data_IF_819256409955
#
_entry.id   IF_819256409955
#
_cell.length_a   1.000
_cell.length_b   1.000
_cell.length_c   1.000
_cell.angle_alpha   90.00
_cell.angle_beta   90.00
_cell.angle_gamma   90.00
#
_symmetry.space_group_name_H-M   'P 1'
#
loop_
_entity.id
_entity.type
_entity.pdbx_description
1 polymer ?
#
# COMPACT_ATOMS: atom_id res chain seq x y z
N UNK A 1 -1.79 -56.54 51.11
CA UNK A 1 -0.13 -56.52 50.80
C UNK A 1 0.29 -56.60 49.87
N UNK A 2 0.65 -55.29 48.90
CA UNK A 2 0.79 -55.94 47.66
C UNK A 2 2.15 -56.16 47.14
N UNK A 3 2.95 -57.43 47.56
CA UNK A 3 4.07 -57.67 47.12
C UNK A 3 4.46 -57.15 46.06
N UNK A 4 4.97 -56.10 45.65
CA UNK A 4 5.83 -55.90 44.45
C UNK A 4 7.24 -56.54 44.23
N UNK A 5 7.48 -57.17 43.55
CA UNK A 5 9.25 -57.91 43.45
C UNK A 5 10.19 -56.49 43.22
N UNK A 6 10.96 -56.69 44.36
CA UNK A 6 12.00 -55.54 44.41
C UNK A 6 12.14 -55.16 42.94
N UNK A 7 12.38 -55.63 41.97
CA UNK A 7 12.74 -56.03 40.42
C UNK A 7 11.64 -54.91 39.69
N UNK A 8 10.49 -55.32 40.24
CA UNK A 8 9.45 -54.60 39.07
C UNK A 8 9.37 -52.87 39.33
N UNK A 9 9.37 -52.95 40.95
CA UNK A 9 9.35 -51.36 41.61
C UNK A 9 10.73 -50.66 40.89
N UNK A 10 11.85 -51.21 40.87
CA UNK A 10 13.42 -50.88 39.94
C UNK A 10 12.87 -50.58 38.39
N UNK A 11 12.58 -51.15 38.22
CA UNK A 11 12.16 -50.91 36.60
C UNK A 11 10.91 -49.58 36.17
N UNK A 12 10.06 -49.99 37.16
CA UNK A 12 9.39 -48.80 37.21
C UNK A 12 9.62 -47.29 37.57
N UNK A 13 10.10 -47.04 38.71
CA UNK A 13 11.11 -46.02 38.45
C UNK A 13 12.59 -45.46 37.55
N UNK A 14 12.47 -46.92 36.33
CA UNK A 14 13.84 -46.16 35.65
C UNK A 14 13.09 -45.14 34.51
N UNK A 15 11.88 -45.95 34.34
CA UNK A 15 10.68 -45.58 32.98
C UNK A 15 10.37 -44.54 33.58
N UNK A 16 10.28 -44.33 34.74
CA UNK A 16 9.85 -42.93 35.29
C UNK A 16 10.44 -41.35 34.70
N UNK A 17 11.71 -41.96 35.78
CA UNK A 17 12.98 -41.03 35.57
C UNK A 17 12.85 -40.94 33.81
N UNK A 18 13.01 -41.67 32.86
CA UNK A 18 13.57 -41.56 31.60
C UNK A 18 12.32 -41.05 31.03
N UNK A 19 11.16 -40.95 31.49
CA UNK A 19 9.86 -40.11 30.92
C UNK A 19 9.83 -38.79 31.31
N UNK A 20 10.15 -38.42 32.54
CA UNK A 20 10.28 -37.29 33.10
C UNK A 20 11.64 -36.43 32.60
N UNK A 21 13.09 -37.32 32.38
CA UNK A 21 14.51 -36.48 31.54
C UNK A 21 13.82 -36.27 29.93
N UNK A 22 12.79 -37.27 29.13
CA UNK A 22 12.50 -36.91 27.68
C UNK A 22 11.59 -35.14 27.88
N UNK A 23 10.54 -35.86 28.69
CA UNK A 23 9.72 -34.66 28.90
C UNK A 23 10.28 -33.07 29.14
N UNK A 24 11.41 -32.53 29.61
CA UNK A 24 11.94 -31.46 29.83
C UNK A 24 12.93 -31.09 28.85
N UNK A 25 12.99 -32.34 28.12
CA UNK A 25 14.47 -31.57 26.54
C UNK A 25 13.27 -31.25 25.25
N UNK A 26 11.62 -31.33 25.54
CA UNK A 26 10.74 -30.67 24.82
C UNK A 26 10.20 -29.81 25.12
N UNK A 27 10.45 -29.07 26.39
CA UNK A 27 9.59 -27.84 26.84
C UNK A 27 11.11 -27.01 27.23
N UNK A 28 11.55 -26.62 26.54
CA UNK A 28 12.34 -25.75 26.17
C UNK A 28 11.64 -24.77 25.00
N UNK A 29 10.92 -24.01 25.43
CA UNK A 29 9.91 -23.38 23.83
C UNK A 29 11.44 -22.66 23.67
N UNK A 30 11.71 -22.21 22.27
CA UNK A 30 12.37 -20.99 21.55
C UNK A 30 11.61 -19.88 21.45
N UNK A 31 11.56 -19.59 22.83
CA UNK A 31 11.03 -18.06 23.28
C UNK A 31 11.98 -17.44 23.71
N UNK A 32 13.06 -16.97 23.03
CA UNK A 32 13.84 -15.98 23.50
C UNK A 32 14.32 -14.75 21.67
N UNK A 33 13.19 -15.14 21.13
CA UNK A 33 13.39 -14.87 20.19
C UNK A 33 12.31 -13.44 19.16
N UNK A 34 11.63 -12.95 20.37
CA UNK A 34 10.76 -11.55 20.10
C UNK A 34 11.01 -10.54 20.93
N UNK A 35 11.91 -10.27 21.24
CA UNK A 35 12.58 -9.15 21.98
C UNK A 35 13.82 -8.40 21.36
N UNK A 36 13.95 -7.98 19.79
CA UNK A 36 14.61 -7.21 19.60
C UNK A 36 13.49 -6.59 18.23
N UNK A 37 12.77 -6.09 18.48
CA UNK A 37 12.12 -4.86 17.60
C UNK A 37 12.64 -3.46 17.78
N UNK A 38 13.98 -3.33 17.59
CA UNK A 38 14.36 -2.25 17.50
C UNK A 38 13.33 -0.98 16.65
N UNK A 39 13.10 0.11 17.73
CA UNK A 39 12.01 1.00 17.32
C UNK A 39 12.40 1.46 16.41
N UNK A 40 12.48 2.14 15.13
CA UNK A 40 12.55 3.02 14.41
C UNK A 40 13.79 3.92 14.53
N UNK A 41 14.69 4.27 14.14
CA UNK A 41 15.39 5.65 14.78
C UNK A 41 14.69 6.46 13.83
N UNK A 42 13.73 7.56 14.33
CA UNK A 42 12.93 8.51 13.71
C UNK A 42 14.41 9.44 13.45
N UNK A 43 14.90 9.09 12.71
CA UNK A 43 16.08 10.34 11.68
C UNK A 43 14.95 11.13 10.97
N UNK A 44 15.51 12.69 11.21
CA UNK A 44 15.03 13.58 10.63
C UNK A 44 15.83 13.58 8.98
N UNK A 45 14.73 13.37 8.06
CA UNK A 45 15.68 12.97 6.72
C UNK A 45 15.00 14.96 6.48
N UNK A 46 15.96 15.05 5.48
CA UNK A 46 15.99 16.50 4.92
C UNK A 46 14.71 16.51 3.71
N UNK A 47 14.19 17.26 3.04
CA UNK A 47 13.00 17.63 2.41
C UNK A 47 13.74 17.05 1.55
N UNK A 48 14.63 16.80 0.24
CA UNK A 48 15.87 16.03 -1.12
C UNK A 48 15.27 15.15 -0.48
N UNK A 49 15.56 14.15 1.25
CA UNK A 49 15.97 13.00 0.79
C UNK A 49 14.68 12.07 0.89
N UNK A 50 13.97 12.83 1.31
CA UNK A 50 12.39 12.97 1.65
C UNK A 50 11.74 12.55 0.25
N UNK A 51 11.71 13.09 -0.93
CA UNK A 51 11.60 13.18 -2.25
C UNK A 51 12.07 12.14 -3.19
N UNK A 52 13.41 12.04 -2.69
CA UNK A 52 14.31 10.75 -3.61
C UNK A 52 13.72 9.88 -3.16
N UNK A 53 13.64 8.85 -1.89
CA UNK A 53 13.19 8.25 -0.94
C UNK A 53 11.48 8.35 -1.75
N UNK A 54 10.90 8.57 -1.45
CA UNK A 54 9.15 8.65 -2.25
C UNK A 54 9.30 8.11 -3.80
N UNK A 55 10.16 9.20 -4.75
CA UNK A 55 10.05 8.36 -6.16
C UNK A 55 10.83 7.35 -6.38
N UNK A 56 11.68 6.31 -4.93
CA UNK A 56 12.23 5.09 -5.72
C UNK A 56 10.97 4.33 -4.85
N UNK A 57 10.38 4.49 -3.73
CA UNK A 57 9.52 3.43 -3.30
C UNK A 57 8.11 3.74 -4.38
N UNK A 58 7.79 4.80 -5.27
CA UNK A 58 6.84 4.64 -5.76
C UNK A 58 7.09 4.22 -7.17
N UNK A 59 8.37 4.20 -7.38
CA UNK A 59 8.87 3.07 -8.92
C UNK A 59 9.11 2.01 -8.40
N UNK A 60 9.36 1.37 -7.00
CA UNK A 60 9.67 -0.10 -7.01
C UNK A 60 7.82 -0.51 -6.55
N UNK A 61 7.77 0.13 -5.92
CA UNK A 61 5.93 -0.45 -5.93
C UNK A 61 4.88 -0.68 -7.23
N UNK A 62 5.14 0.55 -8.38
CA UNK A 62 4.68 0.08 -9.76
C UNK A 62 5.55 -1.08 -10.37
N UNK A 63 6.78 -1.40 -9.85
CA UNK A 63 7.28 -2.42 -10.41
C UNK A 63 6.64 -3.78 -10.07
N UNK A 64 6.96 -3.67 -8.62
CA UNK A 64 5.81 -4.48 -7.63
C UNK A 64 5.00 -5.12 -8.46
N UNK A 65 3.59 -3.89 -8.68
CA UNK A 65 2.78 -4.30 -9.46
C UNK A 65 2.09 -4.70 -11.38
N UNK A 66 3.21 -4.73 -11.57
CA UNK A 66 3.48 -5.15 -13.03
C UNK A 66 4.10 -6.36 -12.99
N UNK A 67 5.26 -6.43 -11.99
CA UNK A 67 5.40 -8.03 -11.67
C UNK A 67 3.89 -9.06 -10.86
N UNK A 68 3.11 -8.61 -10.24
CA UNK A 68 2.08 -9.16 -9.89
C UNK A 68 1.26 -9.68 -11.37
N UNK A 69 0.72 -8.48 -11.79
CA UNK A 69 0.13 -8.67 -12.91
C UNK A 69 0.67 -10.37 -13.89
N UNK A 70 2.24 -10.05 -13.71
CA UNK A 70 2.42 -10.91 -15.02
C UNK A 70 2.84 -12.18 -14.33
N UNK A 71 2.84 -12.48 -13.07
CA UNK A 71 2.95 -13.53 -12.70
C UNK A 71 1.60 -14.76 -13.08
N UNK A 72 0.29 -14.31 -13.24
CA UNK A 72 -0.68 -14.85 -13.04
C UNK A 72 -1.45 -14.72 -14.51
N UNK A 73 -1.43 -15.13 -15.22
CA UNK A 73 -1.82 -14.80 -17.12
C UNK A 73 -3.71 -14.85 -16.66
N UNK A 74 -4.12 -15.67 -16.04
CA UNK A 74 -5.24 -16.03 -15.92
C UNK A 74 -6.19 -14.57 -14.80
N UNK A 75 -5.83 -13.88 -14.10
CA UNK A 75 -5.49 -13.23 -12.94
C UNK A 75 -5.83 -11.65 -14.31
N UNK A 76 -4.51 -11.83 -14.92
CA UNK A 76 -4.23 -10.26 -15.82
C UNK A 76 -5.30 -10.88 -16.64
N UNK A 77 -5.71 -11.70 -17.29
CA UNK A 77 -7.20 -11.87 -18.03
C UNK A 77 -8.17 -11.33 -17.52
N UNK A 78 -8.58 -11.66 -16.38
CA UNK A 78 -9.58 -11.13 -15.91
C UNK A 78 -9.79 -10.03 -15.37
N UNK A 79 -8.79 -9.51 -14.81
CA UNK A 79 -8.73 -7.90 -14.84
C UNK A 79 -8.65 -7.00 -16.17
N UNK A 80 -7.78 -7.43 -17.21
CA UNK A 80 -8.44 -7.09 -18.28
C UNK A 80 -9.69 -6.91 -18.97
N UNK A 81 -10.47 -7.60 -18.64
CA UNK A 81 -11.79 -8.00 -18.91
C UNK A 81 -13.14 -7.23 -18.41
N UNK A 82 -12.46 -6.75 -17.10
CA UNK A 82 -13.55 -5.56 -16.06
C UNK A 82 -12.44 -4.32 -16.36
N UNK A 83 -11.86 -4.31 -16.88
CA UNK A 83 -11.12 -2.96 -17.38
C UNK A 83 -11.76 -2.10 -18.25
N UNK A 84 -12.20 -0.97 -18.12
CA UNK A 84 -12.65 0.07 -19.44
C UNK A 84 -11.45 0.08 -20.29
N UNK A 85 -10.20 0.08 -20.19
CA UNK A 85 -9.01 0.96 -20.69
C UNK A 85 -7.89 -0.46 -20.57
N UNK A 86 -8.09 -0.94 -21.43
CA UNK A 86 -7.70 -2.38 -21.56
C UNK A 86 -6.16 -2.32 -22.36
N UNK A 87 -6.43 -1.31 -23.52
CA UNK A 87 -5.13 -0.88 -24.14
C UNK A 87 -3.79 -0.76 -23.04
N UNK A 88 -4.44 0.67 -22.39
CA UNK A 88 -3.46 1.30 -21.55
C UNK A 88 -2.92 0.33 -20.41
N UNK A 89 -3.86 -0.50 -19.52
CA UNK A 89 -3.53 -1.59 -19.24
C UNK A 89 -2.06 -2.83 -19.55
N UNK A 90 -2.57 -2.95 -20.72
CA UNK A 90 -1.09 -4.15 -21.57
C UNK A 90 -0.19 -3.13 -21.35
N UNK A 91 -0.37 -1.90 -22.02
CA UNK A 91 1.05 -1.04 -22.35
C UNK A 91 1.59 -0.79 -20.96
N UNK A 92 0.71 -0.59 -19.73
CA UNK A 92 1.41 -0.33 -18.03
C UNK A 92 2.02 -1.59 -18.50
N UNK A 93 1.62 -3.04 -18.13
CA UNK A 93 1.86 -4.55 -18.40
C UNK A 93 3.41 -4.74 -18.75
N UNK A 94 3.37 -4.42 -20.18
CA UNK A 94 4.75 -4.61 -21.35
C UNK A 94 5.43 -3.38 -20.37
N UNK A 95 5.57 -1.94 -19.69
CA UNK A 95 6.45 -1.42 -19.17
C UNK A 95 6.46 0.04 -20.03
N UNK A 96 5.61 0.59 -20.29
CA UNK A 96 4.82 2.05 -19.96
C UNK A 96 4.56 2.35 -19.06
N UNK A 97 4.44 4.27 -19.21
CA UNK A 97 4.07 4.80 -18.04
C UNK A 97 2.72 4.47 -17.43
N UNK A 98 2.23 4.74 -16.00
CA UNK A 98 1.04 4.17 -15.77
C UNK A 98 -0.18 5.46 -15.92
N UNK A 99 0.00 6.66 -15.96
CA UNK A 99 -0.30 7.46 -16.87
C UNK A 99 -0.28 8.19 -18.23
N UNK A 100 -0.62 8.19 -19.01
CA UNK A 100 -0.32 8.96 -20.32
C UNK A 100 -0.02 10.43 -20.17
N UNK A 101 0.86 10.73 -20.94
CA UNK A 101 1.97 12.06 -20.97
C UNK A 101 0.51 13.47 -20.47
N UNK A 102 -0.53 13.20 -21.38
CA UNK A 102 -1.50 14.61 -21.36
C UNK A 102 -2.22 14.54 -20.37
N UNK A 103 -2.82 13.41 -19.50
CA UNK A 103 -2.83 13.27 -18.13
C UNK A 103 -2.36 13.76 -17.21
N UNK A 104 -0.70 13.10 -17.52
CA UNK A 104 0.22 13.62 -16.52
C UNK A 104 0.44 15.22 -16.17
N UNK A 105 0.15 15.84 -17.70
CA UNK A 105 0.11 17.62 -17.41
C UNK A 105 -0.60 18.09 -17.03
N UNK A 106 -2.18 17.46 -17.50
CA UNK A 106 -3.27 18.35 -16.56
C UNK A 106 -3.07 17.91 -15.18
N UNK A 107 -2.35 16.62 -14.70
CA UNK A 107 -2.15 16.24 -12.84
C UNK A 107 -1.71 17.69 -12.92
N UNK A 108 -0.13 17.53 -13.30
CA UNK A 108 1.31 18.93 -12.73
C UNK A 108 0.21 20.23 -13.05
N UNK A 109 -0.91 20.48 -13.78
CA UNK A 109 -1.48 21.67 -13.69
C UNK A 109 -2.23 22.28 -13.01
N UNK A 110 -2.86 21.00 -12.62
CA UNK A 110 -3.97 21.49 -11.38
C UNK A 110 -3.33 21.19 -10.07
N UNK A 111 -2.63 20.13 -9.93
CA UNK A 111 -1.35 20.55 -8.71
C UNK A 111 -0.64 21.74 -8.42
N UNK A 112 0.05 22.45 -9.37
CA UNK A 112 0.72 23.51 -9.65
C UNK A 112 -0.05 24.43 -8.71
N UNK A 113 -1.44 24.46 -9.08
CA UNK A 113 -2.62 25.94 -8.67
C UNK A 113 -2.51 25.56 -7.33
N UNK A 114 -2.40 24.10 -6.74
CA UNK A 114 -2.68 24.26 -5.19
C UNK A 114 -1.29 24.39 -3.91
N UNK A 115 -0.03 24.04 -4.76
CA UNK A 115 0.83 24.44 -4.36
C UNK A 115 1.23 25.69 -3.82
N UNK A 116 0.94 26.64 -5.01
CA UNK A 116 1.25 27.95 -4.71
C UNK A 116 -0.03 28.00 -3.54
N UNK A 117 -0.73 27.94 -3.04
CA UNK A 117 -1.57 28.16 -2.37
C UNK A 117 -1.12 27.86 -0.68
N UNK A 118 -0.49 26.95 -1.17
CA UNK A 118 0.20 25.53 0.27
C UNK A 118 1.30 26.39 1.00
N UNK A 119 2.07 27.26 0.17
CA UNK A 119 3.20 28.27 0.57
C UNK A 119 2.92 29.78 1.06
N UNK A 120 1.75 29.94 0.78
CA UNK A 120 1.29 30.99 1.55
C UNK A 120 0.28 31.14 2.86
N UNK A 121 1.16 31.01 3.87
CA UNK A 121 1.26 31.28 5.09
C UNK A 121 2.44 31.39 6.44
N UNK A 122 3.13 32.37 6.22
CA UNK A 122 3.98 32.80 7.10
C UNK A 122 4.73 34.36 7.09
N UNK A 123 3.49 34.92 7.91
CA UNK A 123 3.37 36.34 8.15
C UNK A 123 2.62 37.28 7.49
N UNK A 124 1.42 37.73 7.50
CA UNK A 124 0.34 38.74 7.98
C UNK A 124 -0.92 38.42 8.21
N UNK A 125 -0.99 38.03 9.58
CA UNK A 125 -2.45 38.28 10.21
C UNK A 125 -2.92 39.86 10.18
N UNK A 126 -3.62 40.33 8.79
CA UNK A 126 -4.60 40.88 9.37
C UNK A 126 -5.11 41.38 7.90
N UNK A 127 -6.57 41.08 7.40
CA UNK A 127 -7.91 41.55 6.68
C UNK A 127 -7.08 40.62 5.43
N UNK A 128 -7.75 40.08 4.82
CA UNK A 128 -9.13 40.62 4.14
C UNK A 128 -10.26 39.58 3.91
N UNK A 129 -11.33 39.45 4.41
CA UNK A 129 -12.49 38.57 4.55
C UNK A 129 -13.06 39.58 3.32
N UNK A 130 -12.81 38.91 2.15
CA UNK A 130 -13.80 39.90 0.85
C UNK A 130 -13.16 39.56 0.00
N UNK A 131 -14.19 38.50 -1.14
CA UNK A 131 -14.30 38.00 -2.53
C UNK A 131 -14.84 36.97 -2.42
N UNK A 132 -15.89 35.96 -2.24
CA UNK A 132 -16.84 35.19 -2.87
C UNK A 132 -17.62 35.86 -3.52
N UNK A 133 -17.35 36.53 -5.18
CA UNK A 133 -18.04 36.82 -6.20
C UNK A 133 -18.66 35.25 -6.81
N UNK A 134 -19.47 35.10 -6.75
CA UNK A 134 -20.54 34.51 -7.08
C UNK A 134 -20.31 35.35 -8.88
N UNK A 135 -19.52 34.67 -9.56
CA UNK A 135 -20.06 35.25 -11.36
C UNK A 135 -20.72 33.88 -12.00
N UNK A 136 -22.38 34.24 -11.69
CA UNK A 136 -23.29 33.77 -12.56
C UNK A 136 -22.87 33.74 -14.17
N UNK A 137 -22.48 32.71 -14.91
CA UNK A 137 -23.05 33.25 -16.02
C UNK A 137 -23.67 32.05 -16.56
N UNK A 138 -25.29 32.42 -16.67
CA UNK A 138 -26.42 31.65 -17.27
C UNK A 138 -26.18 31.91 -18.60
N UNK A 139 -26.05 30.95 -19.11
CA UNK A 139 -25.84 31.27 -20.88
C UNK A 139 -27.14 30.21 -21.30
N UNK A 140 -28.58 30.83 -21.39
CA UNK A 140 -29.35 30.41 -22.06
C UNK A 140 -28.92 30.48 -23.39
N UNK A 141 -29.62 29.30 -24.66
CA UNK A 141 -29.91 29.50 -26.37
C UNK A 141 -28.78 28.15 -26.49
N UNK A 142 -29.31 27.37 -27.47
CA UNK A 142 -30.65 27.63 -28.28
C UNK A 142 -31.42 26.05 -28.36
N UNK A 143 -32.56 25.47 -28.41
CA UNK A 143 -33.02 24.54 -29.03
C UNK A 143 -33.48 24.44 -30.56
N UNK A 144 -32.42 23.95 -31.40
CA UNK A 144 -33.22 23.81 -32.71
C UNK A 144 -33.94 22.57 -33.23
N UNK A 145 -34.94 22.23 -33.09
CA UNK A 145 -35.43 21.29 -33.97
C UNK A 145 -35.47 21.46 -35.03
N UNK A 146 -35.64 20.47 -36.24
CA UNK A 146 -35.83 20.31 -37.47
C UNK A 146 -36.21 18.75 -37.85
N UNK A 147 -36.96 18.94 -37.48
CA UNK A 147 -38.17 18.00 -38.60
C UNK A 147 -38.34 18.83 -40.01
N UNK A 148 -37.83 18.15 -40.65
CA UNK A 148 -38.28 18.33 -42.20
C UNK A 148 -38.15 17.00 -42.88
N UNK A 149 -39.47 16.10 -43.23
CA UNK A 149 -40.06 15.69 -44.09
C UNK A 149 -40.35 15.63 -45.41
N UNK A 150 -38.82 14.54 -46.25
CA UNK A 150 -39.26 14.23 -47.64
C UNK A 150 -38.65 12.71 -48.03
#
# INVERSE_FOLDING_TARGET
MIYLSSRQILGSLILILLTLISCKRQLLPTSFSFFKRTAPLNRKISMIEYEEIGKFETKNAIQGLRDYLKADSFRTTSILNKSHNKKGLLSFIEGADHLPLSEAINYEKEFSGLKDVLFTDSDDTSAVLSGVEETSTQSDIFTDDNSVDH
#
